data_IF_423641337956
#
_entry.id   IF_423641337956
#
_cell.length_a   1.000
_cell.length_b   1.000
_cell.length_c   1.000
_cell.angle_alpha   90.00
_cell.angle_beta   90.00
_cell.angle_gamma   90.00
#
_symmetry.space_group_name_H-M   'P 1'
#
loop_
_entity.id
_entity.type
_entity.pdbx_description
1 polymer ?
#
# COMPACT_ATOMS: atom_id res chain seq x y z
N UNK A 1 23.57 -32.63 35.74
CA UNK A 1 22.91 -31.35 35.22
C UNK A 1 22.81 -31.93 34.10
N UNK A 2 22.56 -32.52 32.96
CA UNK A 2 22.10 -32.85 31.37
C UNK A 2 20.66 -33.03 31.67
N UNK A 3 20.28 -33.76 32.46
CA UNK A 3 19.06 -34.57 32.41
C UNK A 3 17.51 -33.48 32.93
N UNK A 4 18.19 -32.61 33.12
CA UNK A 4 16.78 -31.67 33.93
C UNK A 4 16.52 -31.06 33.19
N UNK A 5 17.85 -30.66 32.16
CA UNK A 5 17.22 -29.07 31.24
C UNK A 5 16.73 -30.33 29.85
N UNK A 6 16.87 -31.57 29.31
CA UNK A 6 16.32 -32.57 28.65
C UNK A 6 15.01 -32.56 28.89
N UNK A 7 14.30 -32.78 30.43
CA UNK A 7 12.94 -33.11 30.49
C UNK A 7 11.87 -31.65 30.16
N UNK A 8 12.83 -30.34 30.32
CA UNK A 8 12.41 -29.04 30.13
C UNK A 8 11.75 -28.19 28.63
N UNK A 9 13.13 -29.11 27.78
CA UNK A 9 12.95 -28.94 26.13
C UNK A 9 12.21 -29.95 25.82
N UNK A 10 12.18 -31.23 26.20
CA UNK A 10 10.69 -32.47 25.86
C UNK A 10 9.44 -31.75 26.20
N UNK A 11 9.24 -30.89 27.55
CA UNK A 11 7.91 -30.13 27.84
C UNK A 11 7.54 -29.10 26.88
N UNK A 12 8.77 -28.59 26.86
CA UNK A 12 8.41 -27.31 25.88
C UNK A 12 8.20 -27.47 24.25
N UNK A 13 8.78 -28.60 24.08
CA UNK A 13 8.95 -29.29 22.28
C UNK A 13 7.29 -29.91 22.17
N UNK A 14 7.28 -30.20 23.40
CA UNK A 14 5.52 -31.16 23.20
C UNK A 14 4.57 -30.05 23.28
N UNK A 15 4.53 -29.18 24.42
CA UNK A 15 3.98 -27.99 24.45
C UNK A 15 3.71 -27.32 22.97
N UNK A 16 4.83 -27.09 22.31
CA UNK A 16 4.85 -26.10 21.17
C UNK A 16 4.07 -26.78 19.96
N UNK A 17 4.82 -27.96 19.64
CA UNK A 17 4.53 -29.37 18.96
C UNK A 17 2.65 -29.17 18.93
N UNK A 18 2.21 -29.35 19.94
CA UNK A 18 0.66 -29.78 20.30
C UNK A 18 -0.09 -28.02 19.85
N UNK A 19 0.32 -26.91 19.98
CA UNK A 19 -0.22 -25.66 19.19
C UNK A 19 0.06 -25.96 17.95
N UNK A 20 1.31 -26.42 17.44
CA UNK A 20 1.96 -25.87 15.54
C UNK A 20 0.74 -26.98 15.13
N UNK A 21 0.46 -27.93 15.50
CA UNK A 21 -0.06 -29.15 14.80
C UNK A 21 -1.61 -28.96 14.90
N UNK A 22 -2.02 -28.50 15.78
CA UNK A 22 -3.41 -27.65 16.52
C UNK A 22 -4.22 -26.83 15.08
N UNK A 23 -2.76 -25.73 14.72
CA UNK A 23 -2.88 -24.55 13.97
C UNK A 23 -2.78 -25.27 12.61
N UNK A 24 -1.99 -26.04 12.31
CA UNK A 24 -1.81 -26.51 10.84
C UNK A 24 -3.12 -27.78 10.94
N UNK A 25 -3.96 -28.56 11.53
CA UNK A 25 -4.93 -28.42 11.38
C UNK A 25 -6.50 -27.91 10.89
N UNK A 26 -6.39 -26.79 11.83
CA UNK A 26 -7.38 -25.82 11.54
C UNK A 26 -7.16 -25.20 10.24
N UNK A 27 -6.09 -24.83 9.60
CA UNK A 27 -5.34 -24.16 8.59
C UNK A 27 -6.19 -24.55 7.67
N UNK A 28 -6.07 -26.39 7.65
CA UNK A 28 -6.43 -27.26 6.23
C UNK A 28 -7.63 -27.19 6.19
N UNK A 29 -8.50 -26.99 7.00
CA UNK A 29 -10.25 -27.29 7.38
C UNK A 29 -10.98 -26.08 7.10
N UNK A 30 -10.09 -25.00 7.39
CA UNK A 30 -10.79 -23.59 7.58
C UNK A 30 -10.35 -23.49 6.05
N UNK A 31 -11.01 -22.96 5.08
CA UNK A 31 -9.92 -22.36 3.64
C UNK A 31 -9.40 -21.37 4.08
N UNK A 32 -8.26 -21.18 5.22
CA UNK A 32 -7.65 -19.75 5.63
C UNK A 32 -6.79 -19.59 4.88
N UNK A 33 -6.30 -19.61 4.23
CA UNK A 33 -5.32 -19.22 2.69
C UNK A 33 -6.17 -18.36 1.70
N UNK A 34 -7.38 -18.58 1.54
CA UNK A 34 -8.08 -18.33 0.69
C UNK A 34 -8.79 -17.23 1.18
N UNK A 35 -9.44 -16.83 2.64
CA UNK A 35 -10.00 -15.63 3.05
C UNK A 35 -8.67 -14.70 3.10
N UNK A 36 -7.21 -15.24 3.59
CA UNK A 36 -6.59 -14.21 3.66
C UNK A 36 -6.07 -13.71 2.70
N UNK A 37 -6.20 -14.55 1.46
CA UNK A 37 -5.78 -13.97 0.18
C UNK A 37 -6.97 -13.14 -0.98
N UNK A 38 -8.36 -13.08 -0.47
CA UNK A 38 -8.83 -11.88 -0.44
C UNK A 38 -8.65 -11.02 0.43
N UNK A 39 -8.40 -10.95 1.57
CA UNK A 39 -8.31 -9.57 2.50
C UNK A 39 -7.17 -9.36 1.83
N UNK A 40 -5.68 -9.68 1.43
CA UNK A 40 -4.41 -9.48 0.54
C UNK A 40 -5.06 -8.56 -0.99
N UNK A 41 -6.30 -9.26 -1.85
CA UNK A 41 -6.25 -8.85 -2.66
C UNK A 41 -7.11 -7.03 -2.60
N UNK A 42 -8.47 -7.10 -1.25
CA UNK A 42 -8.83 -6.42 -1.35
C UNK A 42 -7.83 -4.72 -0.95
N UNK A 43 -6.75 -5.43 -0.06
CA UNK A 43 -5.91 -4.31 0.09
C UNK A 43 -5.14 -3.90 -0.89
N UNK A 44 -4.55 -4.70 -1.71
CA UNK A 44 -3.67 -4.23 -3.10
C UNK A 44 -4.88 -3.18 -4.29
N UNK A 45 -6.68 -3.64 -3.97
CA UNK A 45 -7.49 -3.06 -4.61
C UNK A 45 -7.64 -1.28 -3.98
N UNK A 46 -7.47 -1.15 -2.47
CA UNK A 46 -7.16 0.13 -2.21
C UNK A 46 -5.83 0.50 -2.57
N UNK A 47 -4.89 -0.14 -2.53
CA UNK A 47 -4.01 1.13 -2.74
C UNK A 47 -4.01 1.42 -4.09
N UNK A 48 -4.50 1.56 -5.07
CA UNK A 48 -4.60 2.22 -6.31
C UNK A 48 -5.41 3.26 -5.88
N UNK A 49 -6.20 3.92 -5.51
CA UNK A 49 -6.97 5.04 -5.07
C UNK A 49 -5.87 5.66 -3.91
N UNK A 50 -5.34 5.15 -2.97
CA UNK A 50 -4.25 5.81 -2.09
C UNK A 50 -3.68 6.42 -3.18
N UNK A 51 -3.07 5.53 -4.07
CA UNK A 51 -1.64 6.28 -5.25
C UNK A 51 -2.46 7.28 -5.64
N UNK A 52 -3.90 7.73 -6.26
CA UNK A 52 -3.95 8.52 -6.55
C UNK A 52 -4.64 9.78 -5.94
N UNK A 53 -4.73 9.75 -4.49
CA UNK A 53 -4.72 11.23 -3.66
C UNK A 53 -3.12 11.34 -3.34
N UNK A 54 -1.84 10.45 -3.76
CA UNK A 54 -0.74 10.53 -3.37
C UNK A 54 -0.48 11.28 -4.78
N UNK A 55 -0.24 11.66 -5.69
CA UNK A 55 -0.34 12.00 -6.99
C UNK A 55 -0.79 13.69 -7.32
N UNK A 56 -2.41 13.50 -6.73
CA UNK A 56 -2.98 14.55 -6.65
C UNK A 56 -2.15 15.81 -5.64
N UNK A 57 -2.10 15.44 -4.19
CA UNK A 57 -1.37 16.00 -3.40
C UNK A 57 0.37 16.33 -4.28
N UNK A 58 0.85 15.64 -4.45
CA UNK A 58 2.46 16.07 -5.28
C UNK A 58 2.32 16.75 -6.49
N UNK A 59 0.87 17.03 -7.85
CA UNK A 59 1.01 17.90 -8.51
C UNK A 59 0.05 18.76 -7.68
N UNK A 60 -0.65 19.41 -6.28
CA UNK A 60 -0.60 20.88 -5.87
C UNK A 60 0.53 20.90 -5.74
N UNK A 61 1.75 20.06 -5.17
CA UNK A 61 3.02 21.00 -4.70
C UNK A 61 3.98 21.40 -5.46
N UNK A 62 3.97 20.88 -6.84
CA UNK A 62 4.49 20.96 -8.22
C UNK A 62 3.87 22.02 -8.82
N UNK A 63 3.11 22.16 -8.74
CA UNK A 63 2.04 23.55 -9.81
C UNK A 63 2.58 24.93 -9.04
N UNK A 64 3.26 24.88 -7.75
CA UNK A 64 3.89 26.42 -7.38
C UNK A 64 4.58 26.88 -7.88
N UNK A 65 4.58 28.02 -7.84
CA UNK A 65 5.20 28.54 -9.25
C UNK A 65 6.70 28.52 -8.59
N UNK A 66 6.97 28.79 -7.26
CA UNK A 66 8.33 28.74 -6.50
C UNK A 66 8.83 27.67 -7.05
N UNK A 67 8.27 26.47 -7.17
CA UNK A 67 8.58 24.70 -7.62
C UNK A 67 9.17 24.80 -8.85
N UNK A 68 8.25 25.45 -9.59
CA UNK A 68 8.43 25.46 -10.87
C UNK A 68 10.06 26.46 -11.17
N UNK A 69 10.24 27.71 -10.71
CA UNK A 69 11.64 28.13 -10.81
C UNK A 69 12.71 27.57 -10.09
N UNK A 70 12.29 26.96 -9.04
CA UNK A 70 13.67 26.30 -8.84
C UNK A 70 13.86 25.24 -9.81
N UNK A 71 13.24 24.57 -10.46
CA UNK A 71 13.43 23.69 -11.31
C UNK A 71 13.86 24.22 -12.50
N UNK A 72 13.61 24.71 -13.16
CA UNK A 72 14.30 26.25 -13.93
C UNK A 72 15.49 25.72 -14.08
N UNK A 73 15.97 27.21 -12.69
CA UNK A 73 17.03 27.02 -11.92
C UNK A 73 17.77 26.15 -12.18
N UNK A 74 17.19 25.15 -11.36
CA UNK A 74 18.48 23.76 -11.41
C UNK A 74 18.50 23.12 -12.77
N UNK A 75 17.51 23.06 -14.35
CA UNK A 75 18.44 22.88 -15.39
C UNK A 75 19.00 23.88 -15.92
N UNK A 76 18.92 25.12 -15.62
CA UNK A 76 20.36 26.19 -16.28
C UNK A 76 21.56 26.17 -15.39
N UNK A 77 21.56 24.88 -13.98
CA UNK A 77 22.59 24.99 -13.70
C UNK A 77 23.22 23.55 -14.23
N UNK A 78 22.37 22.54 -14.87
CA UNK A 78 23.13 21.40 -15.02
C UNK A 78 23.61 21.59 -16.40
N UNK A 79 22.21 22.13 -17.23
CA UNK A 79 22.92 22.21 -18.70
C UNK A 79 22.99 23.80 -18.97
N UNK A 80 24.37 23.78 -19.52
CA UNK A 80 25.68 24.51 -20.00
C UNK A 80 25.03 25.39 -20.98
N UNK A 81 24.30 24.66 -21.85
CA UNK A 81 23.85 25.40 -23.20
C UNK A 81 22.44 25.74 -23.41
N UNK A 82 22.42 27.18 -23.41
CA UNK A 82 20.87 27.62 -23.04
C UNK A 82 19.93 27.53 -24.21
N UNK A 83 20.39 26.43 -25.33
CA UNK A 83 19.34 26.33 -26.41
C UNK A 83 19.15 25.00 -25.87
N UNK A 84 19.49 23.65 -25.59
CA UNK A 84 19.23 22.37 -24.83
C UNK A 84 18.37 22.54 -23.66
N UNK A 85 18.58 23.85 -22.99
CA UNK A 85 18.30 23.72 -21.62
C UNK A 85 16.65 24.39 -22.32
N UNK A 86 16.84 25.55 -22.88
CA UNK A 86 15.20 25.86 -23.55
C UNK A 86 14.07 24.41 -23.58
N UNK A 87 14.98 23.50 -24.39
CA UNK A 87 14.29 22.21 -25.49
C UNK A 87 13.22 21.73 -23.75
N UNK A 88 14.50 21.45 -22.94
CA UNK A 88 14.12 20.35 -21.96
C UNK A 88 12.93 21.26 -21.03
N UNK A 89 13.18 22.46 -20.57
CA UNK A 89 12.41 22.85 -19.72
C UNK A 89 11.24 23.34 -20.83
N UNK A 90 10.96 23.61 -21.51
CA UNK A 90 9.75 23.28 -22.52
C UNK A 90 8.90 21.72 -22.13
N UNK A 91 9.94 20.94 -22.62
CA UNK A 91 9.07 19.14 -22.20
C UNK A 91 8.71 18.78 -20.98
N UNK A 92 9.18 19.39 -19.73
CA UNK A 92 9.47 19.43 -18.42
C UNK A 92 8.05 20.40 -18.34
N UNK A 93 7.95 21.17 -18.59
CA UNK A 93 7.36 22.04 -18.12
C UNK A 93 5.84 21.71 -19.06
N UNK A 94 5.85 21.64 -20.12
CA UNK A 94 4.34 20.87 -20.57
C UNK A 94 3.73 19.68 -19.96
N UNK A 95 4.67 18.47 -19.27
CA UNK A 95 4.31 17.77 -18.73
C UNK A 95 3.98 17.96 -17.84
N UNK A 96 4.29 19.11 -16.43
CA UNK A 96 3.79 19.41 -15.28
C UNK A 96 2.37 19.80 -15.32
N UNK A 97 2.38 21.16 -16.61
CA UNK A 97 0.72 21.63 -16.89
C UNK A 97 0.29 20.75 -17.05
N UNK A 98 0.57 19.40 -17.73
CA UNK A 98 -0.41 18.36 -18.40
C UNK A 98 -0.77 17.70 -16.86
N UNK A 99 0.05 17.55 -15.89
CA UNK A 99 -0.23 16.44 -14.65
C UNK A 99 -1.24 17.84 -13.37
N UNK A 100 -0.91 19.07 -13.88
CA UNK A 100 -1.91 20.01 -13.10
C UNK A 100 -3.26 20.21 -13.63
N UNK A 101 -3.36 19.89 -14.78
CA UNK A 101 -4.88 20.41 -15.72
C UNK A 101 -5.96 18.83 -14.97
N UNK A 102 -5.35 17.59 -14.73
CA UNK A 102 -6.13 16.21 -14.27
C UNK A 102 -5.98 16.56 -12.94
N UNK A 103 -5.61 16.87 -12.18
CA UNK A 103 -5.60 17.02 -10.52
C UNK A 103 -7.21 16.95 -9.86
N UNK A 104 -7.78 17.69 -10.31
CA UNK A 104 -9.04 17.56 -9.34
C UNK A 104 -9.74 16.45 -9.59
N UNK A 105 -10.05 16.03 -11.17
CA UNK A 105 -10.25 14.68 -11.50
C UNK A 105 -9.88 13.59 -10.70
N UNK A 106 -8.03 13.31 -10.50
CA UNK A 106 -7.83 12.47 -10.13
C UNK A 106 -7.61 12.83 -8.56
N UNK A 107 -7.83 13.32 -7.89
CA UNK A 107 -8.48 13.96 -6.30
C UNK A 107 -9.50 13.17 -6.20
N UNK A 108 -10.62 13.63 -7.09
CA UNK A 108 -11.78 13.58 -7.07
C UNK A 108 -12.29 11.61 -6.92
N UNK A 109 -11.58 10.82 -7.80
CA UNK A 109 -11.51 9.74 -8.50
C UNK A 109 -11.10 9.37 -6.99
N UNK A 110 -9.78 9.38 -6.38
CA UNK A 110 -9.02 8.91 -5.57
C UNK A 110 -9.64 8.69 -4.21
N UNK A 111 -10.66 10.03 -3.41
CA UNK A 111 -11.27 10.37 -2.64
C UNK A 111 -12.12 9.38 -2.66
N UNK A 112 -12.98 9.30 -3.39
CA UNK A 112 -14.21 8.23 -3.49
C UNK A 112 -13.75 6.68 -3.70
N UNK A 113 -12.76 6.51 -4.10
CA UNK A 113 -12.30 5.59 -4.34
C UNK A 113 -11.72 5.24 -3.29
N UNK A 114 -11.01 5.09 -2.52
CA UNK A 114 -10.53 5.58 -0.78
C UNK A 114 -12.01 4.56 0.02
N UNK A 115 -12.74 5.92 -0.55
CA UNK A 115 -13.97 5.60 0.94
C UNK A 115 -15.03 4.57 0.38
N UNK A 116 -14.92 3.80 -1.23
CA UNK A 116 -15.51 3.19 -1.46
C UNK A 116 -14.71 1.29 -1.23
N UNK A 117 -13.50 1.35 -1.38
CA UNK A 117 -12.51 0.31 -1.43
C UNK A 117 -11.85 0.18 -0.20
N UNK A 118 -11.91 1.04 0.54
CA UNK A 118 -11.65 1.20 1.84
C UNK A 118 -12.64 0.61 2.50
N UNK A 119 -13.77 0.78 2.44
CA UNK A 119 -15.36 0.27 3.14
C UNK A 119 -15.58 -1.18 2.55
N UNK A 120 -14.60 -1.43 1.54
CA UNK A 120 -15.02 -3.40 0.66
C UNK A 120 -13.53 -3.75 1.53
N UNK A 121 -12.49 -3.31 2.05
CA UNK A 121 -11.09 -4.23 2.66
C UNK A 121 -11.93 -4.29 4.46
N UNK A 122 -12.48 -3.11 5.01
CA UNK A 122 -13.14 -3.23 6.11
C UNK A 122 -14.08 -4.28 6.57
N UNK A 123 -14.89 -4.85 5.45
CA UNK A 123 -15.84 -5.53 5.64
C UNK A 123 -15.29 -6.75 4.99
N UNK A 124 -14.27 -6.64 3.98
CA UNK A 124 -13.16 -8.42 4.21
C UNK A 124 -12.93 -8.96 5.77
N UNK A 125 -12.01 -7.79 5.84
CA UNK A 125 -11.20 -8.08 7.46
C UNK A 125 -12.77 -8.63 8.57
N UNK A 126 -13.66 -8.03 8.60
CA UNK A 126 -15.19 -8.23 9.27
C UNK A 126 -15.68 -9.61 9.25
N UNK A 127 -15.43 -9.66 7.67
CA UNK A 127 -16.01 -11.30 7.59
C UNK A 127 -15.12 -12.62 8.04
N UNK A 128 -13.65 -12.09 8.07
CA UNK A 128 -13.22 -12.71 7.59
C UNK A 128 -12.67 -12.83 9.33
N UNK A 129 -12.82 -12.07 10.36
CA UNK A 129 -12.44 -11.95 11.57
C UNK A 129 -14.22 -12.63 12.16
N UNK A 130 -15.07 -12.46 11.96
CA UNK A 130 -16.32 -12.95 12.31
C UNK A 130 -15.91 -14.69 11.97
N UNK A 131 -15.61 -14.87 10.69
CA UNK A 131 -15.63 -16.69 10.50
C UNK A 131 -14.30 -17.35 11.90
N UNK A 132 -13.34 -16.36 12.12
CA UNK A 132 -12.87 -17.02 13.06
C UNK A 132 -12.94 -17.07 14.11
N UNK A 133 -13.59 -15.99 14.75
CA UNK A 133 -14.42 -15.83 16.28
C UNK A 133 -15.61 -16.35 16.45
N UNK A 134 -16.38 -16.38 15.75
CA UNK A 134 -17.09 -17.76 15.50
C UNK A 134 -17.88 -18.49 14.58
N UNK A 135 -16.83 -19.72 14.97
CA UNK A 135 -17.05 -20.80 13.69
C UNK A 135 -18.44 -21.02 13.59
N UNK A 136 -20.21 -20.54 13.96
CA UNK A 136 -21.10 -21.14 14.58
C UNK A 136 -20.61 -22.57 15.45
N UNK A 137 -21.98 -22.10 16.22
CA UNK A 137 -23.49 -23.35 16.16
C UNK A 137 -23.87 -23.45 14.45
#
# INVERSE_FOLDING_TARGET
MSNFMRKYAKKFWKSFSYYILGLYHRIDRHHIFLMSAGVAFTMFVCIIPLLLIVFFVLSNIVARPEIINEINAMIDRFIPYPEYAEMVKNEIVLKLVTLTNFNRIVGLIGVFGVIFTGSSLFSSIRTVLNKIFHPYY
#
